data_IF_779474905226
#
_entry.id   IF_779474905226
#
_cell.length_a   1.000
_cell.length_b   1.000
_cell.length_c   1.000
_cell.angle_alpha   90.00
_cell.angle_beta   90.00
_cell.angle_gamma   90.00
#
_symmetry.space_group_name_H-M   'P 1'
#
loop_
_entity.id
_entity.type
_entity.pdbx_description
1 polymer ?
#
# COMPACT_ATOMS: atom_id res chain seq x y z
N UNK A 1 -24.47 7.93 33.40
CA UNK A 1 -24.67 9.42 33.01
C UNK A 1 -23.39 9.26 32.08
N UNK A 2 -22.82 8.27 32.15
CA UNK A 2 -21.13 8.19 31.58
C UNK A 2 -20.77 7.77 30.05
N UNK A 3 -22.28 6.50 30.15
CA UNK A 3 -22.53 6.41 28.58
C UNK A 3 -23.50 6.78 28.13
N UNK A 4 -24.25 7.92 28.32
CA UNK A 4 -24.55 8.45 27.30
C UNK A 4 -23.52 9.73 27.25
N UNK A 5 -23.04 10.32 27.83
CA UNK A 5 -21.90 11.09 27.27
C UNK A 5 -20.58 10.84 26.70
N UNK A 6 -20.16 9.36 26.60
CA UNK A 6 -19.48 8.88 26.31
C UNK A 6 -20.38 8.63 24.18
N UNK A 7 -21.47 7.87 24.18
CA UNK A 7 -22.42 8.45 23.20
C UNK A 7 -22.32 9.50 22.55
N UNK A 8 -22.37 10.83 23.09
CA UNK A 8 -22.18 12.32 22.36
C UNK A 8 -21.12 12.63 22.05
N UNK A 9 -20.13 12.43 23.15
CA UNK A 9 -18.48 12.58 22.37
C UNK A 9 -18.12 11.86 21.23
N UNK A 10 -17.94 10.20 21.06
CA UNK A 10 -18.61 9.58 20.04
C UNK A 10 -19.12 10.24 18.75
N UNK A 11 -19.98 10.75 18.83
CA UNK A 11 -21.33 11.65 17.38
C UNK A 11 -20.32 12.90 17.34
N UNK A 12 -19.81 13.63 18.59
CA UNK A 12 -19.16 14.93 17.64
C UNK A 12 -17.64 14.49 16.84
N UNK A 13 -17.07 13.33 17.17
CA UNK A 13 -15.76 12.84 16.60
C UNK A 13 -16.22 12.21 15.31
N UNK A 14 -17.33 11.89 15.17
CA UNK A 14 -17.64 10.92 13.53
C UNK A 14 -17.75 12.10 12.50
N UNK A 15 -18.66 13.47 13.04
CA UNK A 15 -18.70 14.59 12.36
C UNK A 15 -17.60 15.29 11.87
N UNK A 16 -16.79 15.12 12.95
CA UNK A 16 -15.32 15.64 11.92
C UNK A 16 -14.57 15.54 11.66
N UNK A 17 -14.37 14.29 10.52
CA UNK A 17 -14.15 13.37 9.61
C UNK A 17 -14.57 14.02 8.00
N UNK A 18 -14.69 15.47 7.63
CA UNK A 18 -14.97 15.41 6.45
C UNK A 18 -13.42 15.45 5.49
N UNK A 19 -13.30 14.57 4.83
CA UNK A 19 -11.91 15.10 3.74
C UNK A 19 -11.32 16.24 3.73
N UNK A 20 -10.75 16.75 3.98
CA UNK A 20 -9.74 17.70 3.62
C UNK A 20 -9.17 17.44 2.30
N UNK A 21 -9.50 18.45 1.43
CA UNK A 21 -9.20 18.42 0.42
C UNK A 21 -7.57 18.51 0.44
N UNK A 22 -6.78 17.72 0.09
CA UNK A 22 -5.43 17.51 0.53
C UNK A 22 -4.49 18.75 -0.60
N UNK A 23 -4.21 19.88 -0.25
CA UNK A 23 -3.64 21.10 -1.15
C UNK A 23 -2.01 20.51 -0.81
N UNK A 24 -2.10 20.31 -2.34
CA UNK A 24 -0.87 19.42 -2.49
C UNK A 24 0.39 20.78 -2.54
N UNK A 25 0.78 21.38 -2.07
CA UNK A 25 1.95 22.41 -2.14
C UNK A 25 3.27 21.50 -1.88
N UNK A 26 3.87 22.00 -3.06
CA UNK A 26 5.12 21.26 -3.49
C UNK A 26 6.08 21.94 -2.22
N UNK A 27 6.25 20.53 -1.48
CA UNK A 27 7.50 21.22 -0.66
C UNK A 27 8.59 20.22 -1.24
N UNK A 28 10.08 20.74 -1.31
CA UNK A 28 11.40 19.77 -2.10
C UNK A 28 10.79 18.46 -1.57
N UNK A 29 10.81 17.54 -2.41
CA UNK A 29 10.88 16.09 -1.83
C UNK A 29 11.43 15.56 -1.34
N UNK A 30 11.24 15.56 -0.27
CA UNK A 30 11.83 14.34 0.79
C UNK A 30 12.05 13.38 0.15
N UNK A 31 12.82 13.01 -0.44
CA UNK A 31 13.17 11.53 -1.71
C UNK A 31 12.95 10.46 -0.58
N UNK A 32 12.10 10.12 -0.93
CA UNK A 32 11.49 8.60 -0.66
C UNK A 32 11.97 7.92 -1.18
N UNK A 33 13.42 7.38 -0.27
CA UNK A 33 14.64 6.11 -0.43
C UNK A 33 13.74 4.80 -1.46
N UNK A 34 12.64 4.25 -1.23
CA UNK A 34 11.89 3.64 -1.05
C UNK A 34 11.13 3.41 -3.16
N UNK A 35 10.82 5.29 -3.04
CA UNK A 35 10.03 5.62 -4.33
C UNK A 35 11.39 5.33 -5.74
N UNK A 36 12.65 5.90 -5.03
CA UNK A 36 13.62 5.93 -5.96
C UNK A 36 14.72 4.47 -6.57
N UNK A 37 14.64 3.64 -5.43
CA UNK A 37 14.33 2.18 -5.67
C UNK A 37 13.57 1.72 -6.38
N UNK A 38 11.99 1.63 -6.51
CA UNK A 38 11.35 1.25 -6.97
C UNK A 38 11.35 1.69 -8.62
N UNK A 39 11.43 2.91 -8.78
CA UNK A 39 11.62 3.70 -9.90
C UNK A 39 12.86 3.01 -10.55
N UNK A 40 14.12 2.37 -10.12
CA UNK A 40 15.12 1.62 -10.35
C UNK A 40 14.86 0.61 -11.04
N UNK A 41 13.72 -0.10 -10.04
CA UNK A 41 13.65 -1.77 -10.60
C UNK A 41 12.04 -1.16 -11.78
N UNK A 42 11.67 -0.73 -11.34
CA UNK A 42 10.74 -0.51 -13.06
C UNK A 42 11.68 0.12 -14.21
N UNK A 43 12.50 0.71 -14.54
CA UNK A 43 13.33 1.25 -15.44
C UNK A 43 14.20 -0.14 -15.62
N UNK A 44 14.43 -1.37 -14.68
CA UNK A 44 15.21 -2.27 -15.14
C UNK A 44 14.41 -3.68 -16.09
N UNK A 45 12.94 -3.43 -15.08
CA UNK A 45 11.55 -4.40 -16.32
C UNK A 45 11.57 -4.10 -17.41
N UNK A 46 11.21 -2.71 -17.69
CA UNK A 46 11.66 -1.66 -19.16
C UNK A 46 12.73 -2.35 -19.73
N UNK A 47 13.91 -2.50 -19.26
CA UNK A 47 14.70 -2.50 -20.01
C UNK A 47 14.68 -4.24 -20.30
N UNK A 48 14.17 -5.23 -19.69
CA UNK A 48 13.89 -6.14 -20.29
C UNK A 48 13.21 -6.40 -21.19
N UNK A 49 11.74 -5.94 -21.02
CA UNK A 49 10.50 -6.52 -21.90
C UNK A 49 10.86 -5.73 -23.11
N UNK A 50 11.99 -5.00 -23.46
CA UNK A 50 12.33 -4.47 -24.38
C UNK A 50 13.67 -5.51 -25.08
N UNK A 51 13.92 -6.40 -24.53
CA UNK A 51 14.97 -7.26 -25.28
C UNK A 51 14.66 -8.50 -26.25
N UNK A 52 15.21 -8.50 -27.06
CA UNK A 52 14.30 -9.33 -28.43
C UNK A 52 14.91 -11.26 -27.96
N UNK A 53 14.13 -11.11 -26.66
CA UNK A 53 13.87 -13.13 -26.11
C UNK A 53 14.20 -13.94 -27.21
N UNK A 54 13.40 -13.38 -28.45
CA UNK A 54 13.88 -14.97 -29.60
C UNK A 54 15.66 -14.93 -30.28
N UNK A 55 16.30 -13.89 -29.80
CA UNK A 55 17.71 -14.41 -29.69
C UNK A 55 18.34 -14.91 -28.74
N UNK A 56 17.98 -15.17 -27.88
CA UNK A 56 18.54 -15.31 -26.20
C UNK A 56 18.33 -17.00 -26.22
N UNK A 57 19.28 -17.43 -25.75
CA UNK A 57 19.76 -18.45 -25.00
C UNK A 57 18.65 -19.46 -23.83
N UNK A 58 18.34 -20.53 -23.70
CA UNK A 58 17.46 -21.03 -23.00
C UNK A 58 18.10 -20.64 -21.46
N UNK A 59 19.44 -20.47 -21.33
CA UNK A 59 19.37 -19.90 -20.32
C UNK A 59 20.00 -18.64 -19.79
N UNK A 60 19.73 -17.72 -20.74
CA UNK A 60 19.78 -16.36 -20.17
C UNK A 60 18.36 -16.19 -20.58
N UNK A 61 17.55 -16.63 -20.77
CA UNK A 61 16.11 -16.79 -20.75
C UNK A 61 15.23 -17.21 -19.12
N UNK A 62 16.29 -18.09 -18.90
CA UNK A 62 15.76 -18.29 -17.22
C UNK A 62 15.96 -17.17 -16.57
N UNK A 63 17.94 -16.74 -16.67
CA UNK A 63 18.39 -15.64 -15.74
C UNK A 63 17.26 -14.77 -15.76
N UNK A 64 16.98 -13.97 -17.08
CA UNK A 64 15.86 -12.59 -16.73
C UNK A 64 14.57 -13.10 -16.42
N UNK A 65 13.86 -14.68 -16.24
CA UNK A 65 12.54 -15.02 -15.17
C UNK A 65 13.09 -14.75 -14.05
N UNK A 66 14.43 -15.42 -13.41
CA UNK A 66 14.37 -15.47 -12.08
C UNK A 66 14.46 -13.87 -11.57
N UNK A 67 15.10 -12.42 -12.70
CA UNK A 67 15.50 -11.46 -12.08
C UNK A 67 14.11 -10.80 -12.37
N UNK A 68 13.04 -11.22 -13.39
CA UNK A 68 11.84 -10.17 -12.69
C UNK A 68 11.12 -11.30 -12.02
N UNK A 69 11.49 -12.32 -11.50
CA UNK A 69 10.39 -12.45 -10.44
C UNK A 69 11.04 -12.18 -8.73
N UNK A 70 12.41 -12.12 -8.66
CA UNK A 70 12.74 -11.35 -7.44
C UNK A 70 12.48 -10.09 -7.58
N UNK A 71 12.33 -9.31 -8.39
CA UNK A 71 11.84 -7.65 -8.35
C UNK A 71 10.49 -7.68 -8.03
N UNK A 72 9.43 -8.89 -8.42
CA UNK A 72 8.19 -8.94 -8.45
C UNK A 72 7.73 -9.18 -6.60
N UNK A 73 8.76 -10.08 -6.31
CA UNK A 73 8.92 -10.72 -4.56
C UNK A 73 8.79 -9.32 -3.75
N UNK A 74 10.04 -8.78 -4.26
CA UNK A 74 10.60 -7.29 -3.70
C UNK A 74 9.70 -6.69 -3.60
N UNK A 75 8.15 -6.08 -4.41
CA UNK A 75 7.33 -5.63 -4.48
C UNK A 75 6.18 -5.94 -3.56
N UNK A 76 5.89 -7.17 -3.68
CA UNK A 76 5.02 -7.95 -2.80
C UNK A 76 4.92 -7.93 -1.40
N UNK A 77 6.43 -7.90 -1.29
CA UNK A 77 6.38 -7.97 0.60
C UNK A 77 6.56 -6.54 1.28
N UNK A 78 6.31 -5.42 0.12
CA UNK A 78 6.23 -3.76 0.73
C UNK A 78 4.79 -3.49 0.93
N UNK A 79 4.37 -4.34 0.14
CA UNK A 79 2.54 -3.76 0.38
C UNK A 79 1.60 -4.85 0.72
N UNK A 80 2.28 -4.90 2.03
CA UNK A 80 1.63 -6.32 2.81
C UNK A 80 0.35 -5.35 4.03
N UNK A 81 -0.04 -4.53 3.04
CA UNK A 81 -1.36 -3.67 4.48
C UNK A 81 -2.62 -4.58 4.60
N UNK A 82 -3.15 -4.88 5.46
CA UNK A 82 -4.06 -5.87 6.01
C UNK A 82 -5.40 -4.69 5.45
N UNK A 83 -6.29 -4.96 4.75
CA UNK A 83 -7.31 -4.83 4.22
C UNK A 83 -8.38 -5.27 4.78
N UNK A 84 -9.16 -4.79 5.77
CA UNK A 84 -9.99 -5.19 6.91
C UNK A 84 -11.20 -5.25 6.27
N UNK A 85 -12.39 -5.88 5.60
CA UNK A 85 -13.64 -5.91 5.12
C UNK A 85 -14.22 -5.05 6.24
N UNK A 86 -15.40 -4.09 5.81
CA UNK A 86 -16.16 -3.48 6.33
C UNK A 86 -17.05 -4.29 7.20
N UNK A 87 -17.69 -5.23 7.19
CA UNK A 87 -17.96 -6.17 7.97
C UNK A 87 -17.33 -6.63 9.29
N UNK A 88 -15.46 -6.54 8.59
CA UNK A 88 -14.62 -7.16 9.89
C UNK A 88 -14.55 -5.98 10.91
N UNK A 89 -14.47 -4.59 10.33
CA UNK A 89 -14.33 -3.21 11.35
C UNK A 89 -16.21 -3.28 11.92
N UNK A 90 -17.04 -3.35 11.39
CA UNK A 90 -18.60 -3.62 12.27
C UNK A 90 -18.28 -4.54 13.37
N UNK A 91 -18.11 -5.78 13.31
CA UNK A 91 -17.83 -6.70 13.81
C UNK A 91 -17.09 -6.50 15.63
N UNK A 92 -15.88 -6.00 15.46
CA UNK A 92 -14.87 -5.24 16.31
C UNK A 92 -15.51 -4.23 16.96
N UNK A 93 -16.07 -3.27 16.22
CA UNK A 93 -16.65 -1.94 16.99
C UNK A 93 -17.80 -2.49 18.13
N UNK A 94 -18.67 -3.84 17.57
CA UNK A 94 -19.96 -4.31 18.36
C UNK A 94 -18.81 -5.05 19.52
N UNK A 95 -17.74 -5.57 19.35
CA UNK A 95 -17.22 -6.34 20.22
C UNK A 95 -16.52 -5.55 20.96
N UNK A 96 -16.11 -4.18 21.13
CA UNK A 96 -15.93 -3.00 22.36
C UNK A 96 -16.51 -2.90 22.72
N UNK A 97 -18.12 -2.60 22.17
CA UNK A 97 -19.41 -1.51 22.66
C UNK A 97 -19.62 -3.03 23.74
N UNK A 98 -19.42 -4.70 23.45
CA UNK A 98 -20.15 -4.64 24.62
C UNK A 98 -19.51 -5.43 25.49
N UNK A 99 -17.66 -4.85 25.45
CA UNK A 99 -17.17 -5.35 26.70
C UNK A 99 -17.22 -4.07 27.51
N UNK A 100 -17.17 -2.69 27.08
CA UNK A 100 -17.33 -1.59 27.81
C UNK A 100 -18.57 -1.08 28.47
#
# INVERSE_FOLDING_TARGET
>A
MKKKLCLLVFSLIIIGITPLPSLAADLPNVVNINSIELQKQMDRLNEIKSIDTKTLSRHQRKELRHEIRSIQKAQSTGNGGIYLSVGAIIIIVLLLILIL
#
